data_IF_431584226563
#
_entry.id   IF_431584226563
#
_cell.length_a   1.000
_cell.length_b   1.000
_cell.length_c   1.000
_cell.angle_alpha   90.00
_cell.angle_beta   90.00
_cell.angle_gamma   90.00
#
_symmetry.space_group_name_H-M   'P 1'
#
loop_
_entity.id
_entity.type
_entity.pdbx_description
1 polymer ?
#
# COMPACT_ATOMS: atom_id res chain seq x y z
N UNK A 1 12.24 -7.87 41.20
CA UNK A 1 11.61 -8.66 40.72
C UNK A 1 10.36 -9.09 41.18
N UNK A 2 9.17 -9.02 40.50
CA UNK A 2 8.74 -9.04 38.77
C UNK A 2 9.10 -7.62 37.72
N UNK A 3 9.66 -7.03 36.86
CA UNK A 3 9.40 -8.25 35.98
C UNK A 3 7.69 -7.63 34.90
N UNK A 4 7.83 -6.69 34.92
CA UNK A 4 7.33 -6.27 33.57
C UNK A 4 7.59 -5.98 32.16
N UNK A 5 8.99 -7.28 31.98
CA UNK A 5 8.95 -7.29 30.48
C UNK A 5 8.21 -7.70 29.44
N UNK A 6 7.22 -7.24 28.19
CA UNK A 6 7.11 -7.73 27.59
C UNK A 6 5.68 -6.98 26.99
N UNK A 7 5.48 -5.29 27.23
CA UNK A 7 4.51 -4.97 26.52
C UNK A 7 5.67 -4.56 25.35
N UNK A 8 5.88 -5.43 24.44
CA UNK A 8 5.62 -6.04 22.94
C UNK A 8 6.17 -5.07 22.66
N UNK A 9 7.49 -5.10 21.87
CA UNK A 9 7.85 -4.65 20.44
C UNK A 9 6.68 -5.10 19.52
N UNK A 10 5.91 -5.54 19.47
CA UNK A 10 4.78 -6.35 18.72
C UNK A 10 3.67 -5.11 18.78
N UNK A 11 3.64 -4.53 20.12
CA UNK A 11 2.50 -3.60 19.95
C UNK A 11 2.90 -1.67 19.44
N UNK A 12 4.12 -2.12 19.65
CA UNK A 12 5.13 -0.78 18.39
C UNK A 12 5.23 -1.00 17.07
N UNK A 13 5.05 -2.15 16.96
CA UNK A 13 5.31 -2.84 15.45
C UNK A 13 4.01 -2.69 14.95
N UNK A 14 2.99 -2.93 15.61
CA UNK A 14 1.52 -3.04 15.37
C UNK A 14 1.19 -1.13 14.79
N UNK A 15 1.50 -0.61 16.18
CA UNK A 15 1.35 0.66 15.62
C UNK A 15 2.22 1.50 14.84
N UNK A 16 3.30 1.06 14.49
CA UNK A 16 4.09 1.53 13.13
C UNK A 16 3.33 1.06 12.22
N UNK A 17 2.60 0.25 11.82
CA UNK A 17 1.87 -0.54 11.07
C UNK A 17 0.69 0.23 10.39
N UNK A 18 0.17 0.72 11.79
CA UNK A 18 -1.29 1.69 11.66
C UNK A 18 -0.97 3.40 11.87
N UNK A 19 0.49 3.46 11.45
CA UNK A 19 0.53 4.46 11.40
C UNK A 19 0.98 5.04 9.95
N UNK A 20 2.08 3.71 9.33
CA UNK A 20 2.43 3.35 8.02
C UNK A 20 0.82 4.01 6.93
N UNK A 21 0.31 4.35 7.67
CA UNK A 21 -1.23 4.78 6.79
C UNK A 21 -1.79 6.10 7.08
N UNK A 22 -0.65 7.20 7.16
CA UNK A 22 -1.02 8.46 6.68
C UNK A 22 -1.83 8.16 5.58
N UNK A 23 -3.32 8.28 5.55
CA UNK A 23 -4.22 9.14 4.81
C UNK A 23 -4.35 10.79 5.65
N UNK A 24 -3.61 11.34 5.17
CA UNK A 24 -3.44 12.66 5.73
C UNK A 24 -4.66 13.50 5.25
N UNK A 25 -5.24 13.64 6.62
CA UNK A 25 -6.81 14.49 6.15
C UNK A 25 -6.98 15.77 7.02
N UNK A 26 -5.40 16.28 6.51
CA UNK A 26 -5.60 17.67 7.40
C UNK A 26 -4.60 18.65 6.43
N UNK A 27 -5.22 19.48 5.61
CA UNK A 27 -4.52 20.24 4.85
C UNK A 27 -3.27 20.70 4.06
N UNK A 28 -2.74 19.38 3.42
CA UNK A 28 -1.44 18.98 2.45
C UNK A 28 -2.20 18.41 1.17
N UNK A 29 -1.43 19.03 -0.25
CA UNK A 29 -2.27 18.22 -1.29
C UNK A 29 -0.92 17.22 -1.70
N UNK A 30 -0.58 16.24 -1.10
CA UNK A 30 0.45 15.49 -1.05
C UNK A 30 -0.45 13.97 -1.41
N UNK A 31 -0.40 12.93 -2.65
CA UNK A 31 -1.15 11.94 -2.66
C UNK A 31 -0.27 10.44 -2.21
N UNK A 32 1.04 10.55 -1.49
CA UNK A 32 1.58 9.51 -0.78
C UNK A 32 2.75 10.79 0.35
N UNK A 33 2.73 9.83 1.67
CA UNK A 33 3.76 10.74 2.13
C UNK A 33 4.25 9.65 3.44
N UNK A 34 5.77 9.91 3.12
CA UNK A 34 6.05 8.89 3.94
C UNK A 34 6.99 9.48 5.12
N UNK A 35 6.80 8.80 6.23
CA UNK A 35 7.80 9.70 7.47
C UNK A 35 8.55 8.61 7.63
N UNK A 36 9.86 9.27 7.86
CA UNK A 36 11.40 8.27 7.89
C UNK A 36 11.63 8.72 9.42
N UNK A 37 11.95 7.74 9.91
CA UNK A 37 12.65 7.70 11.39
C UNK A 37 14.28 7.60 10.95
N UNK A 38 15.02 8.27 12.23
CA UNK A 38 16.45 8.35 11.84
C UNK A 38 17.22 6.90 11.86
N UNK A 39 16.43 6.24 12.21
CA UNK A 39 17.07 4.84 13.19
C UNK A 39 16.85 3.91 11.59
N UNK A 40 16.25 4.27 10.12
CA UNK A 40 15.71 3.51 8.92
C UNK A 40 16.85 3.64 7.69
N UNK A 41 17.41 2.64 7.11
CA UNK A 41 18.29 2.45 6.58
C UNK A 41 17.44 2.95 4.89
N UNK A 42 18.71 3.68 4.41
CA UNK A 42 18.20 4.45 3.12
C UNK A 42 17.25 3.58 2.04
N UNK A 43 18.11 2.26 1.47
CA UNK A 43 17.31 1.23 1.09
C UNK A 43 15.71 0.93 1.33
N UNK A 44 15.55 0.72 2.80
CA UNK A 44 14.55 0.38 3.46
C UNK A 44 13.29 1.93 3.27
N UNK A 45 14.00 2.83 3.51
CA UNK A 45 12.91 4.07 2.88
C UNK A 45 12.82 3.94 1.42
N UNK A 46 13.53 3.72 0.41
CA UNK A 46 12.88 3.70 -1.26
C UNK A 46 11.39 2.96 -1.18
N UNK A 47 12.30 1.39 -0.65
CA UNK A 47 11.74 0.88 -1.09
C UNK A 47 9.99 0.89 -0.36
N UNK A 48 9.90 1.20 0.46
CA UNK A 48 8.82 1.77 1.29
C UNK A 48 7.96 2.82 0.42
N UNK A 49 8.28 3.70 0.07
CA UNK A 49 7.93 4.72 -0.82
C UNK A 49 6.99 4.48 -2.12
N UNK A 50 8.32 2.94 -2.90
CA UNK A 50 8.22 2.82 -3.59
C UNK A 50 6.57 2.25 -3.51
N UNK A 51 6.35 1.17 -2.55
CA UNK A 51 5.68 0.28 -2.08
C UNK A 51 4.24 1.27 -2.15
N UNK A 52 4.51 1.99 -1.12
CA UNK A 52 3.70 3.28 -1.92
C UNK A 52 2.64 3.82 -2.87
N UNK A 53 3.78 4.41 -3.66
CA UNK A 53 3.17 5.03 -4.95
C UNK A 53 2.62 3.46 -6.12
N UNK A 54 3.30 2.34 -5.94
CA UNK A 54 2.61 0.85 -6.63
C UNK A 54 1.76 0.78 -5.96
N UNK A 55 1.19 1.04 -4.17
CA UNK A 55 -0.53 0.57 -4.02
C UNK A 55 -1.31 1.52 -4.15
N UNK A 56 -0.76 2.92 -4.34
CA UNK A 56 -1.64 4.17 -4.78
C UNK A 56 -1.87 4.26 -6.62
N UNK A 57 -1.04 3.11 -7.02
CA UNK A 57 -1.43 3.24 -8.42
C UNK A 57 -0.94 4.72 -9.35
N UNK A 58 -0.01 5.23 -9.00
CA UNK A 58 0.11 6.63 -9.20
C UNK A 58 0.38 6.38 -10.83
N UNK A 59 1.81 5.55 -10.96
CA UNK A 59 2.10 5.50 -11.92
C UNK A 59 1.02 5.33 -12.88
N UNK A 60 0.39 3.77 -12.95
CA UNK A 60 -0.39 3.52 -13.62
C UNK A 60 -1.55 4.42 -13.71
N UNK A 61 -1.97 5.65 -13.13
CA UNK A 61 -3.01 6.51 -13.37
C UNK A 61 -2.59 7.36 -14.08
N UNK A 62 -1.58 7.76 -14.05
CA UNK A 62 -0.48 8.82 -14.90
C UNK A 62 -0.53 8.64 -16.40
N UNK A 63 -0.23 7.38 -16.46
CA UNK A 63 0.56 6.59 -17.92
C UNK A 63 -1.06 6.34 -18.62
N UNK A 64 -2.07 6.28 -17.57
CA UNK A 64 -3.90 6.16 -18.19
C UNK A 64 -4.03 7.60 -18.78
N UNK A 65 -3.68 8.70 -18.37
CA UNK A 65 -4.22 10.28 -18.39
C UNK A 65 -3.45 10.92 -19.68
N UNK A 66 -2.37 10.00 -19.87
CA UNK A 66 -1.17 10.92 -20.74
C UNK A 66 -1.86 11.14 -22.25
N UNK A 67 -2.97 9.94 -22.59
CA UNK A 67 -3.70 10.21 -23.56
C UNK A 67 -5.37 9.85 -23.17
N UNK A 68 -6.05 10.77 -24.55
CA UNK A 68 -7.21 10.64 -24.25
C UNK A 68 -8.19 9.00 -24.40
N UNK A 69 -8.97 8.46 -23.48
CA UNK A 69 -9.71 7.16 -23.13
C UNK A 69 -11.42 7.20 -24.15
N UNK A 70 -11.12 6.74 -25.14
CA UNK A 70 -12.74 6.95 -25.25
C UNK A 70 -13.73 5.89 -24.29
N UNK A 71 -14.91 6.30 -24.16
CA UNK A 71 -15.90 5.81 -23.52
C UNK A 71 -15.79 3.88 -23.65
N UNK A 72 -15.89 3.42 -24.72
CA UNK A 72 -14.77 2.01 -24.85
C UNK A 72 -14.31 1.47 -24.28
N UNK A 73 -13.20 1.99 -24.76
CA UNK A 73 -11.98 1.71 -23.70
C UNK A 73 -12.02 1.73 -22.31
N UNK A 74 -12.42 2.83 -21.72
CA UNK A 74 -12.71 3.18 -20.15
C UNK A 74 -13.60 1.74 -19.88
N UNK A 75 -14.49 1.29 -20.55
CA UNK A 75 -15.07 -0.10 -19.65
C UNK A 75 -14.43 -1.09 -20.28
N UNK A 76 -13.60 -1.37 -21.23
CA UNK A 76 -12.52 -2.67 -21.52
C UNK A 76 -11.19 -2.84 -20.63
N UNK A 77 -10.81 -1.12 -20.03
CA UNK A 77 -10.12 -1.22 -18.55
C UNK A 77 -10.14 -1.59 -18.06
N UNK A 78 -11.77 -0.82 -17.37
CA UNK A 78 -12.49 -1.35 -16.06
C UNK A 78 -12.67 -2.50 -16.02
N UNK A 79 -13.28 -3.47 -16.72
CA UNK A 79 -13.27 -4.92 -16.79
C UNK A 79 -11.86 -5.97 -16.87
N UNK A 80 -10.78 -5.47 -17.69
CA UNK A 80 -9.55 -5.93 -17.20
C UNK A 80 -8.89 -5.56 -16.10
N UNK A 81 -9.26 -4.69 -15.57
CA UNK A 81 -8.60 -4.19 -14.23
C UNK A 81 -9.20 -5.15 -13.13
N UNK A 82 -10.87 -5.69 -13.27
CA UNK A 82 -11.60 -5.69 -12.07
C UNK A 82 -11.47 -7.30 -12.23
N UNK A 83 -10.87 -8.12 -13.25
CA UNK A 83 -10.56 -9.27 -13.32
C UNK A 83 -9.46 -9.86 -12.95
N UNK A 84 -8.34 -9.10 -13.27
CA UNK A 84 -7.08 -9.09 -12.87
C UNK A 84 -7.09 -9.20 -10.91
N UNK A 85 -7.86 -8.25 -10.75
CA UNK A 85 -7.99 -8.46 -9.36
C UNK A 85 -8.67 -10.03 -8.55
N UNK A 86 -9.83 -9.86 -9.48
CA UNK A 86 -10.19 -11.33 -8.81
C UNK A 86 -9.58 -12.62 -9.29
N UNK A 87 -8.66 -12.34 -9.99
CA UNK A 87 -7.67 -13.96 -10.30
C UNK A 87 -6.87 -13.40 -8.96
N UNK A 88 -5.92 -12.27 -9.26
CA UNK A 88 -5.05 -12.29 -7.69
C UNK A 88 -5.78 -12.55 -6.65
N UNK A 89 -7.30 -12.47 -5.93
CA UNK A 89 -7.71 -12.22 -4.92
C UNK A 89 -7.92 -14.36 -4.72
N UNK A 90 -8.49 -14.51 -5.56
CA UNK A 90 -8.64 -16.33 -5.92
C UNK A 90 -7.59 -17.45 -5.52
N UNK A 91 -6.36 -16.89 -6.09
CA UNK A 91 -4.61 -17.27 -6.25
C UNK A 91 -4.09 -17.56 -4.81
N UNK A 92 -4.40 -16.39 -3.73
CA UNK A 92 -4.40 -16.47 -1.87
C UNK A 92 -5.20 -16.60 -0.95
N UNK A 93 -6.83 -16.85 -2.02
CA UNK A 93 -7.82 -18.32 -1.26
C UNK A 93 -7.30 -19.53 -1.10
N UNK A 94 -6.63 -20.09 -1.90
CA UNK A 94 -6.15 -21.44 -1.80
C UNK A 94 -5.06 -21.78 -1.32
N UNK A 95 -4.54 -20.67 -0.31
CA UNK A 95 -3.31 -21.38 0.32
C UNK A 95 -3.97 -21.82 1.87
N UNK A 96 -4.61 -22.84 2.31
CA UNK A 96 -4.68 -23.69 3.61
C UNK A 96 -3.54 -23.40 4.48
N UNK A 97 -3.87 -22.38 5.37
CA UNK A 97 -3.54 -22.44 7.12
C UNK A 97 -4.05 -23.84 7.26
N UNK A 98 -3.88 -25.11 6.78
CA UNK A 98 -4.10 -26.78 7.79
C UNK A 98 -3.33 -26.71 9.33
N UNK A 99 -4.21 -25.97 10.19
CA UNK A 99 -3.84 -26.21 11.91
C UNK A 99 -3.02 -27.73 12.46
#
# INVERSE_FOLDING_TARGET
>A
MPGTSKQSSLELKLERRERNIILCAKKRNFNVEVVVDEEDDMEERLDRFNRQIVRMGLFREWRRRRFYENAREKLKRKRREAALLRRRIRHVSTFNFSF
#
